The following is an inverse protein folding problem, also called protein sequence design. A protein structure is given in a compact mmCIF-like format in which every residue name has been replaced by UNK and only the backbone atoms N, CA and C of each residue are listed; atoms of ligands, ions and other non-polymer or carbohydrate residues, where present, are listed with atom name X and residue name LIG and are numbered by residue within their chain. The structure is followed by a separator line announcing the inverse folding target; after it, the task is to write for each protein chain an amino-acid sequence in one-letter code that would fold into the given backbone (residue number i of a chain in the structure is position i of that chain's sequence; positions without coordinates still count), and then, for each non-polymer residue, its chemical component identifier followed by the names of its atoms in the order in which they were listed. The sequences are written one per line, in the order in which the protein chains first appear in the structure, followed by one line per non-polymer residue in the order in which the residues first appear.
data_IF_777741300530
#
_entry.id   IF_777741300530
#
_cell.length_a   1.000
_cell.length_b   1.000
_cell.length_c   1.000
_cell.angle_alpha   90.00
_cell.angle_beta   90.00
_cell.angle_gamma   90.00
#
_symmetry.space_group_name_H-M   'P 1'
#
loop_
_entity.id
_entity.type
_entity.pdbx_description
1 polymer ?
#
# COMPACT_ATOMS: atom_id res chain seq x y z
N UNK A 1 -18.78 -1.77 0.96
CA UNK A 1 -18.34 -1.71 -0.48
C UNK A 1 -20.06 -1.60 -0.85
N UNK A 2 -21.06 -2.87 -0.99
CA UNK A 2 -21.87 -2.44 -1.85
C UNK A 2 -22.45 -1.59 -2.51
N UNK A 3 -23.00 -0.49 -1.03
CA UNK A 3 -23.50 0.69 -0.76
C UNK A 3 -22.23 1.72 -2.06
N UNK A 4 -21.14 1.44 -1.66
CA UNK A 4 -20.17 2.92 -2.41
C UNK A 4 -20.15 2.61 -3.61
N UNK A 5 -19.68 1.25 -4.17
CA UNK A 5 -19.86 0.45 -5.83
C UNK A 5 -20.74 0.15 -6.39
N UNK A 6 -21.88 -0.10 -6.08
CA UNK A 6 -23.13 -0.79 -6.68
C UNK A 6 -24.21 -0.24 -6.22
N UNK A 7 -24.47 1.04 -5.25
CA UNK A 7 -25.65 1.76 -5.09
C UNK A 7 -26.90 0.92 -4.34
N UNK A 8 -26.58 -0.32 -4.07
CA UNK A 8 -27.10 -1.39 -3.25
C UNK A 8 -27.30 -1.29 -1.72
N UNK A 9 -28.37 -1.26 -0.83
CA UNK A 9 -28.39 -1.49 0.57
C UNK A 9 -28.35 -2.92 0.58
N UNK A 10 -27.23 -3.89 1.15
CA UNK A 10 -27.44 -5.03 1.51
C UNK A 10 -28.33 -5.01 2.89
N UNK A 11 -28.87 -5.84 3.45
CA UNK A 11 -29.12 -6.15 4.55
C UNK A 11 -28.33 -7.14 5.20
N UNK A 12 -27.94 -6.56 6.66
CA UNK A 12 -27.02 -7.06 7.61
C UNK A 12 -27.84 -8.01 8.88
N UNK A 13 -27.60 -9.61 8.40
CA UNK A 13 -27.79 -10.05 9.23
C UNK A 13 -26.53 -10.23 10.45
N UNK A 14 -27.39 -10.36 11.98
CA UNK A 14 -26.60 -10.35 13.17
C UNK A 14 -25.85 -11.93 13.18
N UNK A 15 -24.92 -12.09 13.34
CA UNK A 15 -24.55 -13.45 13.76
C UNK A 15 -25.47 -14.19 14.63
N UNK A 16 -25.57 -13.27 15.69
CA UNK A 16 -26.26 -13.92 16.76
C UNK A 16 -27.50 -14.26 16.97
N UNK A 17 -28.36 -14.05 15.44
CA UNK A 17 -29.25 -13.84 15.26
C UNK A 17 -29.66 -15.57 14.26
N UNK A 18 -28.28 -15.73 13.93
CA UNK A 18 -27.98 -16.95 12.90
C UNK A 18 -29.16 -17.76 13.43
N UNK A 19 -28.99 -18.82 14.40
CA UNK A 19 -29.69 -19.68 15.19
C UNK A 19 -30.86 -19.96 14.59
N UNK A 20 -31.55 -18.57 15.05
CA UNK A 20 -33.31 -18.92 14.97
C UNK A 20 -33.61 -19.07 13.33
N UNK A 21 -32.97 -18.75 12.48
CA UNK A 21 -32.80 -19.08 10.91
C UNK A 21 -33.07 -20.48 10.89
N UNK A 22 -32.70 -21.41 11.27
CA UNK A 22 -32.39 -22.76 11.28
C UNK A 22 -33.13 -23.68 12.41
N UNK A 23 -34.53 -22.93 13.09
CA UNK A 23 -35.18 -23.65 14.05
C UNK A 23 -36.22 -24.45 13.15
N UNK A 24 -35.96 -25.69 13.44
CA UNK A 24 -36.67 -26.82 13.06
C UNK A 24 -38.14 -26.99 13.60
N UNK A 25 -38.57 -26.49 14.47
CA UNK A 25 -39.65 -26.20 15.63
C UNK A 25 -40.23 -25.37 14.79
N UNK A 26 -40.22 -24.29 13.99
CA UNK A 26 -41.20 -23.34 13.18
C UNK A 26 -42.13 -24.32 11.87
N UNK A 27 -43.49 -24.11 12.02
CA UNK A 27 -44.00 -24.83 11.16
C UNK A 27 -44.01 -24.53 9.61
N UNK A 28 -43.21 -23.45 9.04
CA UNK A 28 -42.88 -22.75 7.61
C UNK A 28 -41.14 -22.39 7.50
N UNK A 29 -40.97 -23.21 6.35
CA UNK A 29 -39.37 -23.15 5.67
C UNK A 29 -39.33 -21.64 5.21
N UNK A 30 -40.45 -20.74 5.60
CA UNK A 30 -39.52 -19.32 4.52
C UNK A 30 -38.47 -18.77 5.24
N UNK A 31 -38.40 -18.79 6.89
CA UNK A 31 -37.04 -18.52 7.54
C UNK A 31 -35.71 -18.54 7.06
N UNK A 32 -35.66 -20.47 7.00
CA UNK A 32 -34.19 -21.22 6.35
C UNK A 32 -34.26 -20.82 5.16
N UNK A 33 -35.23 -20.64 3.90
CA UNK A 33 -35.10 -19.95 2.25
C UNK A 33 -35.03 -18.88 2.63
N UNK A 34 -35.00 -17.29 3.19
CA UNK A 34 -34.91 -16.12 3.53
C UNK A 34 -33.40 -16.13 3.69
N UNK A 35 -32.86 -16.99 4.55
CA UNK A 35 -31.22 -16.94 4.90
C UNK A 35 -30.01 -18.24 3.61
N UNK A 36 -30.96 -18.58 2.95
CA UNK A 36 -30.82 -19.58 1.80
C UNK A 36 -30.60 -18.18 0.61
N UNK A 37 -31.26 -17.39 0.32
CA UNK A 37 -31.08 -16.48 -0.40
C UNK A 37 -30.78 -15.63 -0.34
N UNK A 38 -30.50 -14.99 1.08
CA UNK A 38 -29.48 -14.08 1.26
C UNK A 38 -27.69 -14.50 1.47
N UNK A 39 -27.98 -15.87 1.42
CA UNK A 39 -25.88 -16.33 1.05
C UNK A 39 -26.08 -16.54 -0.29
N UNK A 40 -26.91 -16.70 -1.31
CA UNK A 40 -27.18 -16.60 -2.69
C UNK A 40 -27.29 -14.99 -3.22
N UNK A 41 -27.31 -14.36 -2.35
CA UNK A 41 -27.12 -12.72 -3.05
C UNK A 41 -26.11 -12.42 -2.27
N UNK A 42 -25.27 -12.26 -1.91
CA UNK A 42 -24.11 -12.29 -0.82
C UNK A 42 -23.15 -13.00 -2.01
N UNK A 43 -23.17 -14.22 -2.30
CA UNK A 43 -22.20 -14.42 -3.43
C UNK A 43 -22.17 -13.99 -4.73
N UNK A 44 -23.19 -13.57 -5.17
CA UNK A 44 -23.60 -12.87 -6.59
C UNK A 44 -23.06 -11.59 -5.92
N UNK A 45 -23.57 -10.72 -5.28
CA UNK A 45 -22.60 -8.96 -4.75
C UNK A 45 -21.01 -9.31 -4.75
N UNK A 46 -20.50 -10.25 -4.42
CA UNK A 46 -19.04 -10.43 -4.23
C UNK A 46 -18.42 -10.69 -5.43
N UNK A 47 -19.13 -11.19 -6.26
CA UNK A 47 -19.01 -11.34 -8.01
C UNK A 47 -19.24 -9.59 -8.51
N UNK A 48 -20.11 -9.21 -8.24
CA UNK A 48 -20.56 -8.03 -9.00
C UNK A 48 -19.65 -7.01 -8.47
N UNK A 49 -19.16 -7.03 -6.86
CA UNK A 49 -18.39 -5.72 -6.69
C UNK A 49 -16.99 -5.86 -7.68
N UNK A 50 -16.41 -7.68 -7.48
CA UNK A 50 -15.21 -7.88 -8.15
C UNK A 50 -15.22 -7.46 -10.22
N UNK A 51 -16.40 -7.62 -10.25
CA UNK A 51 -16.25 -7.11 -12.15
C UNK A 51 -16.80 -5.62 -11.95
N UNK A 52 -17.26 -4.99 -10.76
CA UNK A 52 -17.39 -3.72 -10.89
C UNK A 52 -16.15 -2.63 -10.73
N UNK A 53 -15.06 -3.13 -9.24
CA UNK A 53 -13.89 -2.48 -10.10
C UNK A 53 -12.60 -3.18 -10.78
N UNK A 54 -12.92 -4.28 -11.31
CA UNK A 54 -12.39 -4.70 -12.56
C UNK A 54 -11.06 -5.50 -11.90
N UNK A 55 -11.04 -5.88 -10.98
CA UNK A 55 -10.24 -6.92 -10.50
C UNK A 55 -9.41 -7.49 -10.69
N UNK A 56 -10.09 -8.97 -11.64
CA UNK A 56 -9.37 -9.92 -12.64
C UNK A 56 -8.55 -8.94 -13.74
N UNK A 57 -9.31 -8.10 -14.59
CA UNK A 57 -8.20 -7.63 -15.58
C UNK A 57 -7.23 -6.75 -15.22
N UNK A 58 -7.16 -6.07 -14.00
CA UNK A 58 -6.38 -5.15 -13.49
C UNK A 58 -5.14 -5.62 -12.57
N UNK A 59 -5.42 -7.05 -12.05
CA UNK A 59 -4.64 -7.75 -11.24
C UNK A 59 -3.81 -8.80 -12.44
N UNK A 60 -3.89 -9.09 -13.53
CA UNK A 60 -3.55 -9.69 -14.62
C UNK A 60 -2.97 -8.52 -14.84
N UNK A 61 -3.15 -7.37 -15.57
CA UNK A 61 -2.17 -6.62 -16.52
C UNK A 61 -0.99 -5.90 -15.27
N UNK A 62 -1.06 -5.94 -14.15
CA UNK A 62 -0.30 -5.73 -12.86
C UNK A 62 0.92 -6.38 -13.12
N UNK A 63 0.37 -7.83 -12.97
CA UNK A 63 0.98 -9.45 -12.93
C UNK A 63 2.09 -9.48 -14.19
N UNK A 64 1.89 -8.84 -15.25
CA UNK A 64 2.04 -9.42 -16.53
C UNK A 64 3.16 -8.46 -16.97
N UNK A 65 2.53 -7.31 -16.29
CA UNK A 65 4.08 -5.89 -16.37
C UNK A 65 4.86 -6.30 -15.31
N UNK A 66 5.13 -6.95 -14.15
CA UNK A 66 5.66 -7.12 -12.93
C UNK A 66 6.55 -8.38 -13.32
N UNK A 67 5.78 -9.19 -13.86
CA UNK A 67 6.47 -10.24 -13.82
C UNK A 67 6.49 -11.30 -13.01
N UNK A 68 5.68 -11.40 -11.94
CA UNK A 68 5.36 -11.97 -10.53
C UNK A 68 4.86 -12.42 -10.18
N UNK A 69 4.11 -13.92 -9.44
CA UNK A 69 3.04 -14.64 -9.24
C UNK A 69 1.61 -14.06 -9.02
N UNK A 70 0.52 -14.42 -10.10
CA UNK A 70 -0.62 -13.70 -10.21
C UNK A 70 -1.58 -13.58 -8.54
N UNK A 71 -1.01 -14.80 -7.76
CA UNK A 71 -1.83 -14.94 -6.13
C UNK A 71 -1.29 -13.88 -5.21
N UNK A 72 0.24 -13.75 -5.60
CA UNK A 72 0.64 -12.43 -5.10
C UNK A 72 0.25 -11.01 -5.09
N UNK A 73 -0.15 -10.92 -6.73
CA UNK A 73 -0.76 -9.42 -7.22
C UNK A 73 -2.02 -9.73 -6.07
N UNK A 74 -2.93 -10.24 -6.37
CA UNK A 74 -3.95 -10.65 -5.84
C UNK A 74 -4.22 -10.17 -4.81
N UNK A 75 -3.24 -10.97 -3.52
CA UNK A 75 -3.29 -10.88 -2.13
C UNK A 75 -2.38 -9.07 -1.49
N UNK A 76 -2.26 -8.57 -2.90
CA UNK A 76 -2.25 -7.30 -2.37
C UNK A 76 -0.15 -6.98 -1.78
N UNK A 77 0.74 -6.00 -2.64
CA UNK A 77 1.84 -6.19 -2.25
C UNK A 77 2.99 -5.61 -3.55
N UNK A 78 2.86 -3.95 -3.50
CA UNK A 78 3.56 -3.46 -4.32
C UNK A 78 4.84 -3.54 -4.31
N UNK A 79 5.41 -3.31 -2.98
CA UNK A 79 7.28 -3.55 -2.78
C UNK A 79 7.91 -5.12 -3.96
N UNK A 80 6.70 -6.12 -3.78
CA UNK A 80 7.13 -7.53 -4.19
C UNK A 80 7.06 -7.01 -5.69
N UNK A 81 5.81 -6.34 -6.23
CA UNK A 81 5.96 -6.28 -7.39
C UNK A 81 6.92 -5.35 -8.52
N UNK A 82 7.34 -4.43 -7.42
CA UNK A 82 8.74 -3.77 -8.06
C UNK A 82 9.76 -4.51 -7.89
N UNK A 83 10.12 -5.10 -6.93
CA UNK A 83 11.59 -6.14 -6.46
C UNK A 83 11.33 -7.25 -7.69
N UNK A 84 10.05 -7.56 -8.47
CA UNK A 84 10.34 -8.44 -9.33
C UNK A 84 10.64 -7.85 -10.94
N UNK A 85 10.13 -6.45 -10.86
CA UNK A 85 10.44 -5.59 -12.13
C UNK A 85 11.85 -5.54 -12.10
N UNK A 86 12.82 -5.31 -11.25
CA UNK A 86 13.82 -5.24 -10.97
C UNK A 86 14.62 -6.05 -11.47
N UNK A 87 14.87 -7.18 -10.60
CA UNK A 87 15.32 -8.31 -10.49
C UNK A 87 14.93 -9.28 -12.31
N UNK A 88 14.20 -9.17 -12.89
CA UNK A 88 13.87 -9.41 -14.20
C UNK A 88 14.52 -8.09 -15.38
N UNK A 89 14.80 -6.96 -14.90
CA UNK A 89 15.22 -5.93 -15.53
C UNK A 89 17.18 -6.04 -15.48
N UNK A 90 17.39 -6.46 -14.46
CA UNK A 90 19.02 -6.65 -13.91
C UNK A 90 19.46 -8.51 -14.65
N UNK A 91 18.58 -9.15 -14.10
CA UNK A 91 18.94 -10.28 -15.46
C UNK A 91 19.00 -10.23 -16.76
N UNK A 92 18.21 -9.84 -16.97
CA UNK A 92 18.17 -9.31 -18.60
C UNK A 92 19.53 -8.52 -19.26
N UNK A 93 19.75 -7.31 -17.85
CA UNK A 93 21.40 -6.93 -18.66
C UNK A 93 22.55 -7.38 -18.09
N UNK A 94 22.48 -8.67 -16.94
CA UNK A 94 23.08 -9.85 -16.82
C UNK A 94 24.32 -9.49 -15.80
N UNK A 95 23.45 -8.44 -14.50
CA UNK A 95 23.85 -8.40 -13.67
C UNK A 95 23.60 -9.45 -12.34
N UNK A 96 24.14 -9.68 -11.33
CA UNK A 96 24.02 -10.61 -10.24
C UNK A 96 23.18 -9.68 -9.38
N UNK A 97 21.70 -10.01 -9.28
CA UNK A 97 21.08 -9.31 -8.20
C UNK A 97 21.19 -9.43 -6.78
N UNK A 98 20.98 -8.75 -5.54
CA UNK A 98 20.73 -8.95 -4.19
C UNK A 98 20.67 -10.32 -3.70
N UNK A 99 21.32 -11.32 -2.86
CA UNK A 99 20.25 -12.42 -1.98
C UNK A 99 19.18 -11.33 -1.25
N UNK A 100 18.29 -12.33 -1.04
CA UNK A 100 17.09 -11.95 -0.25
C UNK A 100 17.37 -11.99 0.64
N UNK A 101 16.97 -10.87 1.60
CA UNK A 101 17.37 -10.79 2.72
C UNK A 101 15.98 -11.35 3.68
N UNK A 102 15.64 -12.49 4.07
CA UNK A 102 14.88 -13.08 4.84
C UNK A 102 15.60 -11.99 6.04
N UNK A 103 15.02 -11.05 6.59
CA UNK A 103 14.99 -10.63 8.18
C UNK A 103 14.53 -11.81 8.85
N UNK A 104 15.21 -12.27 9.57
CA UNK A 104 15.08 -13.02 10.47
C UNK A 104 14.10 -12.28 11.86
N UNK A 105 13.09 -12.67 12.17
CA UNK A 105 12.28 -12.05 13.22
C UNK A 105 13.46 -12.38 13.99
N UNK A 106 14.81 -11.99 14.17
CA UNK A 106 15.61 -12.57 15.45
C UNK A 106 16.68 -11.15 15.51
N UNK A 107 16.10 -10.07 16.39
CA UNK A 107 16.73 -9.44 17.08
C UNK A 107 16.86 -8.01 16.32
N UNK A 108 15.57 -7.23 16.10
CA UNK A 108 16.22 -5.69 16.80
C UNK A 108 17.13 -5.42 17.80
N UNK A 109 17.86 -6.01 17.76
CA UNK A 109 19.28 -5.66 19.05
C UNK A 109 20.77 -5.99 18.47
N UNK A 110 20.83 -5.61 17.05
CA UNK A 110 22.19 -5.48 16.63
C UNK A 110 22.79 -4.61 15.63
N UNK A 111 22.53 -3.23 16.80
CA UNK A 111 23.03 -2.03 16.51
C UNK A 111 22.71 -0.99 17.72
N UNK A 112 22.90 -1.43 18.76
CA UNK A 112 23.64 -0.58 19.87
C UNK A 112 25.19 -0.54 19.35
N UNK A 113 25.84 0.70 19.11
CA UNK A 113 27.13 1.13 19.41
C UNK A 113 26.62 2.35 20.34
N UNK A 114 27.01 2.19 21.29
CA UNK A 114 27.35 2.58 22.37
C UNK A 114 27.70 4.71 22.35
N UNK A 115 26.59 5.48 22.30
CA UNK A 115 27.30 6.61 22.76
C UNK A 115 26.14 6.82 24.71
N UNK A 116 26.56 6.41 25.91
CA UNK A 116 25.84 7.03 26.85
C UNK A 116 26.09 8.29 26.77
N UNK A 117 25.24 8.86 27.10
CA UNK A 117 25.50 9.78 28.60
C UNK A 117 24.01 10.21 29.35
N UNK A 118 24.04 10.67 30.23
CA UNK A 118 22.67 10.64 31.32
C UNK A 118 22.22 11.77 31.00
N UNK A 119 20.45 12.19 31.69
CA UNK A 119 20.58 12.23 32.74
C UNK A 119 18.80 12.05 33.00
N UNK A 120 17.81 11.73 33.66
CA UNK A 120 16.77 12.41 34.30
C UNK A 120 15.44 12.68 33.74
N UNK A 121 14.56 11.81 33.26
CA UNK A 121 13.27 13.31 33.92
C UNK A 121 11.76 12.34 33.35
N UNK A 122 10.96 11.82 33.96
CA UNK A 122 10.10 10.69 33.73
C UNK A 122 8.71 11.62 33.10
N UNK A 123 8.32 10.95 31.62
CA UNK A 123 7.17 11.07 31.23
C UNK A 123 6.64 10.51 30.40
N UNK A 124 5.38 9.63 30.08
CA UNK A 124 4.85 8.86 29.36
C UNK A 124 5.23 8.57 27.94
N UNK A 125 5.46 7.30 27.65
CA UNK A 125 5.76 6.59 25.94
C UNK A 125 4.67 6.98 25.38
N UNK A 126 4.75 8.37 24.43
CA UNK A 126 4.08 8.13 23.48
C UNK A 126 4.91 7.39 22.53
N UNK A 127 3.87 6.60 21.69
CA UNK A 127 5.02 5.77 20.81
C UNK A 127 5.75 6.26 19.56
N UNK A 128 7.32 6.00 19.69
CA UNK A 128 8.62 6.03 19.07
C UNK A 128 8.08 5.59 17.41
N UNK A 129 7.48 6.86 16.87
CA UNK A 129 7.56 7.17 15.35
C UNK A 129 8.70 7.05 14.55
N UNK A 130 8.73 5.98 13.63
CA UNK A 130 9.84 5.37 13.00
C UNK A 130 10.31 7.20 12.72
N UNK A 131 11.22 7.22 13.27
CA UNK A 131 12.30 8.40 12.73
C UNK A 131 12.49 8.37 10.92
N UNK A 132 12.37 9.60 10.91
CA UNK A 132 12.58 9.77 9.38
C UNK A 132 13.92 9.30 8.75
N UNK A 133 14.22 8.63 7.73
CA UNK A 133 15.35 7.88 7.54
C UNK A 133 15.92 8.94 6.66
N UNK A 134 14.99 9.25 6.04
CA UNK A 134 15.54 10.48 5.00
C UNK A 134 14.49 11.80 4.61
N UNK A 135 14.74 13.12 4.03
CA UNK A 135 13.83 13.91 4.25
C UNK A 135 13.10 14.10 2.77
N UNK A 136 11.87 13.92 3.06
CA UNK A 136 10.73 13.75 1.80
C UNK A 136 10.23 15.32 1.11
N UNK A 137 9.22 15.23 0.97
CA UNK A 137 8.98 16.62 -0.51
C UNK A 137 8.78 17.83 0.66
N UNK A 138 8.99 19.31 0.02
CA UNK A 138 8.75 20.33 0.79
C UNK A 138 7.56 20.58 0.38
N UNK A 139 6.91 21.12 1.41
CA UNK A 139 5.18 21.67 1.71
C UNK A 139 5.54 22.84 2.33
N UNK A 140 4.63 24.10 1.21
CA UNK A 140 4.70 25.38 1.73
C UNK A 140 4.15 26.06 2.50
N UNK A 141 4.13 26.49 3.52
CA UNK A 141 3.23 27.42 4.48
C UNK A 141 1.96 27.75 3.57
N UNK A 142 0.68 26.97 4.45
CA UNK A 142 -0.93 27.83 3.80
C UNK A 142 -1.02 29.30 3.90
N UNK A 143 -1.14 29.57 2.72
CA UNK A 143 -1.79 31.40 3.36
C UNK A 143 -2.95 30.96 3.47
N UNK A 144 -3.86 30.81 5.08
CA UNK A 144 -5.05 31.00 5.57
C UNK A 144 -5.55 31.71 5.25
N UNK A 145 -7.49 31.42 4.73
CA UNK A 145 -7.95 32.85 4.08
C UNK A 145 -9.31 32.04 3.02
N UNK A 146 -10.28 32.92 3.05
CA UNK A 146 -11.53 33.26 1.75
C UNK A 146 -10.87 33.89 0.85
N UNK A 147 -10.57 32.73 -0.36
CA UNK A 147 -10.33 33.68 -1.58
C UNK A 147 -11.23 34.36 -2.66
N UNK A 148 -10.97 35.99 -2.50
CA UNK A 148 -12.63 35.96 -3.56
C UNK A 148 -11.91 36.35 -4.75
N UNK A 149 -10.62 35.58 -5.27
CA UNK A 149 -10.20 35.46 -6.87
C UNK A 149 -10.08 34.37 -7.02
N UNK A 150 -9.31 34.02 -8.32
CA UNK A 150 -9.53 33.01 -9.07
C UNK A 150 -7.83 32.42 -8.64
N UNK A 151 -8.00 31.09 -7.98
CA UNK A 151 -6.73 30.26 -7.64
C UNK A 151 -6.33 29.59 -8.98
N UNK A 152 -5.28 29.63 -9.39
CA UNK A 152 -4.51 28.75 -10.57
C UNK A 152 -3.85 27.65 -9.71
N UNK A 153 -3.84 26.47 -10.07
CA UNK A 153 -3.42 25.27 -9.12
C UNK A 153 -2.76 24.90 -10.67
N UNK A 154 -1.03 24.63 -10.42
CA UNK A 154 -0.50 24.23 -11.19
C UNK A 154 0.72 22.83 -10.78
N UNK A 155 0.66 21.40 -10.97
CA UNK A 155 1.07 20.49 -10.85
C UNK A 155 1.82 19.71 -11.86
N UNK A 156 3.32 19.29 -11.29
CA UNK A 156 3.90 18.32 -12.37
C UNK A 156 3.23 17.08 -12.47
N UNK A 157 2.83 16.50 -13.74
CA UNK A 157 2.75 15.00 -14.59
C UNK A 157 3.81 14.20 -13.58
N UNK A 158 3.60 13.30 -12.94
CA UNK A 158 4.58 12.28 -12.17
C UNK A 158 5.80 13.01 -12.33
N UNK A 159 6.06 14.02 -10.88
CA UNK A 159 7.14 14.64 -10.73
C UNK A 159 8.30 13.63 -10.48
N UNK A 160 8.29 12.42 -9.49
CA UNK A 160 9.59 11.34 -9.04
C UNK A 160 9.85 10.77 -10.38
N UNK A 161 9.02 9.85 -11.03
CA UNK A 161 9.50 9.65 -12.25
C UNK A 161 10.30 10.49 -13.36
N UNK A 162 10.21 11.56 -13.49
CA UNK A 162 10.47 12.05 -14.11
C UNK A 162 11.75 12.89 -14.15
N UNK A 163 12.22 13.44 -12.70
CA UNK A 163 12.98 13.34 -12.42
C UNK A 163 14.06 12.19 -12.24
N UNK A 164 13.92 11.11 -11.63
CA UNK A 164 14.65 9.72 -12.35
C UNK A 164 15.24 9.95 -13.44
N UNK A 165 14.12 10.22 -14.66
CA UNK A 165 15.07 10.34 -15.97
C UNK A 165 15.97 11.31 -16.15
N UNK A 166 15.19 12.58 -15.95
CA UNK A 166 15.76 13.85 -15.69
C UNK A 166 17.28 13.87 -15.78
N UNK A 167 17.65 13.19 -14.78
CA UNK A 167 18.84 12.81 -14.00
C UNK A 167 19.94 12.14 -13.97
N UNK A 168 18.81 10.63 -15.29
CA UNK A 168 19.62 9.57 -14.81
C UNK A 168 20.00 8.79 -13.79
N UNK A 169 18.95 9.05 -12.51
CA UNK A 169 19.51 8.46 -11.35
C UNK A 169 19.02 6.70 -11.54
N UNK A 170 19.94 5.84 -11.11
CA UNK A 170 19.74 4.51 -11.28
C UNK A 170 20.70 3.90 -10.29
N UNK A 171 20.87 2.74 -9.82
CA UNK A 171 22.01 1.68 -9.23
C UNK A 171 23.18 1.56 -10.01
N UNK A 172 23.16 2.01 -11.00
CA UNK A 172 24.63 1.58 -11.60
C UNK A 172 25.18 3.40 -12.39
N UNK A 173 24.50 4.17 -11.85
CA UNK A 173 24.88 5.57 -12.29
C UNK A 173 25.43 6.53 -10.98
N UNK A 174 24.97 6.35 -10.25
CA UNK A 174 25.23 6.75 -8.57
C UNK A 174 26.16 6.33 -8.16
N UNK A 175 26.98 6.99 -7.45
CA UNK A 175 28.17 6.20 -6.79
C UNK A 175 27.64 6.38 -5.37
N UNK A 176 27.98 5.31 -4.68
CA UNK A 176 27.60 5.42 -2.94
C UNK A 176 28.77 5.54 -1.96
N UNK A 177 29.76 5.70 -2.77
CA UNK A 177 31.28 5.99 -1.98
C UNK A 177 31.41 7.32 -2.18
N UNK A 178 31.77 7.81 -0.89
CA UNK A 178 32.35 9.16 -0.42
C UNK A 178 31.04 10.47 -0.32
N UNK A 179 31.81 11.28 0.48
CA UNK A 179 31.01 12.54 0.88
C UNK A 179 30.29 13.75 0.11
N UNK A 180 29.77 13.59 -1.37
CA UNK A 180 29.51 14.58 -2.34
C UNK A 180 28.32 14.59 -2.45
N UNK A 181 27.20 13.90 -1.27
CA UNK A 181 25.81 14.84 -1.29
C UNK A 181 25.67 15.87 -1.10
N UNK A 182 26.90 16.59 -0.69
CA UNK A 182 27.35 18.38 -0.26
C UNK A 182 27.08 19.34 -1.91
N UNK A 183 27.51 18.53 -2.78
CA UNK A 183 27.55 19.44 -4.02
C UNK A 183 26.50 19.73 -5.03
N UNK A 184 25.56 18.89 -4.87
CA UNK A 184 24.37 19.04 -6.08
C UNK A 184 23.25 20.13 -5.24
N UNK A 185 22.86 20.89 -4.39
CA UNK A 185 22.47 21.92 -3.80
C UNK A 185 22.53 23.15 -3.49
N UNK A 186 23.64 23.36 -4.33
CA UNK A 186 24.37 24.86 -3.42
C UNK A 186 24.40 25.19 -4.90
N UNK A 187 24.11 25.06 -6.21
CA UNK A 187 24.42 25.96 -7.61
C UNK A 187 22.91 25.67 -8.49
N UNK A 188 22.06 25.88 -7.61
CA UNK A 188 20.51 26.41 -8.32
C UNK A 188 19.73 27.37 -7.74
#
# INVERSE_FOLDING_TARGET
MCQSQLKITREDIDPDDTTSFFDATVSSPDRLLHFVQHCELDAFLQMALAHKIQMIPLTRQLTNLAGNSWNKTLNGGRAERNEYILLHEFHRLKYVPPDKTWAKKSGAAAAKIEVADDEGGAAPVAAKSKRDKYKGGLVFEPKRGLWDKYILVMDFNSLYPSIIQEYNIDFTTVDKTDDDVRTFILES
#
